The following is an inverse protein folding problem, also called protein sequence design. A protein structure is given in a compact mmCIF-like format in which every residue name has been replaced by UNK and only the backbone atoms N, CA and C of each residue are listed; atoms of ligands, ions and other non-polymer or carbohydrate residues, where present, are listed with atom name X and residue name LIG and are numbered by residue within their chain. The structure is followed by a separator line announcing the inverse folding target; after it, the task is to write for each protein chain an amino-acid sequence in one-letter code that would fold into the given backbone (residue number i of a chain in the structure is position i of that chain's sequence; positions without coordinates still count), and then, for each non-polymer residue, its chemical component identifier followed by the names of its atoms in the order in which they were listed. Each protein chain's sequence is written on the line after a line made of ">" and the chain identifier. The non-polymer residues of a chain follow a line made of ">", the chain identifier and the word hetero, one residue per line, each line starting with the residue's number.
data_IF_794646514392
#
_entry.id   IF_794646514392
#
_cell.length_a   1.000
_cell.length_b   1.000
_cell.length_c   1.000
_cell.angle_alpha   90.00
_cell.angle_beta   90.00
_cell.angle_gamma   90.00
#
_symmetry.space_group_name_H-M   'P 1'
#
loop_
_entity.id
_entity.type
_entity.pdbx_description
1 polymer ?
#
# COMPACT_ATOMS: atom_id res chain seq x y z
N UNK A 1 2.46 8.54 -0.24
CA UNK A 1 0.86 8.29 0.65
C UNK A 1 0.20 9.22 -0.41
N UNK A 2 -0.68 9.65 -0.86
CA UNK A 2 -1.18 10.15 -1.71
C UNK A 2 -3.38 9.90 -1.18
N UNK A 3 -4.38 11.13 -1.21
CA UNK A 3 -5.13 11.62 -0.44
C UNK A 3 -6.10 11.80 -2.29
N UNK A 4 -6.70 10.83 -2.35
CA UNK A 4 -7.97 10.92 -3.43
C UNK A 4 -8.97 10.59 -2.99
N UNK A 5 -10.07 11.31 -3.42
CA UNK A 5 -11.62 11.78 -2.80
C UNK A 5 -11.75 10.98 -1.68
N UNK A 6 -10.63 11.79 -0.66
CA UNK A 6 -10.80 11.67 1.15
C UNK A 6 -10.11 10.54 1.11
N UNK A 7 -9.98 9.13 0.39
CA UNK A 7 -9.40 8.34 0.66
C UNK A 7 -7.47 8.56 1.01
N UNK A 8 -6.99 7.81 1.51
CA UNK A 8 -5.47 7.52 1.60
C UNK A 8 -5.02 5.98 0.71
N UNK A 9 -3.89 6.34 0.09
CA UNK A 9 -3.87 5.37 -0.76
C UNK A 9 -2.14 5.54 -0.68
N UNK A 10 -1.29 4.51 -0.17
CA UNK A 10 -0.28 4.14 -0.24
C UNK A 10 0.45 3.14 -1.31
N UNK A 11 1.45 3.85 -1.92
CA UNK A 11 2.53 3.11 -2.90
C UNK A 11 3.75 2.42 -2.39
N UNK A 12 3.63 0.99 -2.85
CA UNK A 12 5.02 0.67 -2.59
C UNK A 12 4.59 -0.02 -1.16
N UNK A 13 3.33 -0.24 -0.80
CA UNK A 13 3.18 -0.88 0.65
C UNK A 13 3.61 -2.33 0.60
N UNK A 14 4.21 -2.53 2.49
CA UNK A 14 4.46 -3.75 2.98
C UNK A 14 6.19 -3.72 2.33
N UNK A 15 6.25 -2.79 2.42
CA UNK A 15 7.95 -2.63 1.99
C UNK A 15 8.41 -2.79 3.95
N UNK A 16 9.47 -3.44 4.16
CA UNK A 16 9.84 -3.90 5.68
C UNK A 16 11.50 -4.06 5.66
N UNK A 17 11.93 -3.34 6.63
CA UNK A 17 13.45 -3.77 6.80
C UNK A 17 13.61 -4.44 7.82
N UNK A 18 12.11 -4.72 8.88
CA UNK A 18 12.44 -5.61 9.76
C UNK A 18 13.33 -4.84 10.92
N UNK A 19 13.60 -3.55 10.90
CA UNK A 19 14.12 -2.88 11.89
C UNK A 19 14.07 -1.78 12.32
N UNK A 20 13.34 -1.95 13.65
CA UNK A 20 12.47 -1.11 14.46
C UNK A 20 13.41 0.30 14.47
N UNK A 21 14.32 -0.19 14.65
CA UNK A 21 15.25 1.20 15.31
C UNK A 21 15.28 2.18 14.13
N UNK A 22 15.01 1.92 12.72
CA UNK A 22 15.22 2.61 11.95
C UNK A 22 14.00 3.48 11.91
N UNK A 23 13.93 4.90 12.31
CA UNK A 23 11.75 5.85 11.96
C UNK A 23 11.69 5.51 11.00
N UNK A 24 11.92 5.25 9.33
CA UNK A 24 10.89 5.30 8.19
C UNK A 24 10.52 3.53 8.49
N UNK A 25 10.96 2.69 9.43
CA UNK A 25 10.09 1.26 9.43
C UNK A 25 8.71 1.53 10.05
N UNK A 26 8.88 2.33 11.05
CA UNK A 26 7.97 2.84 12.02
C UNK A 26 6.27 3.52 10.99
N UNK A 27 7.68 4.72 10.73
CA UNK A 27 6.15 5.54 9.19
C UNK A 27 6.09 4.60 8.13
N UNK A 28 6.46 3.71 8.11
CA UNK A 28 5.87 2.64 6.84
C UNK A 28 5.08 2.06 7.85
N UNK A 29 5.17 1.29 8.84
CA UNK A 29 3.95 0.32 9.10
C UNK A 29 2.72 0.96 9.64
N UNK A 30 2.93 2.47 10.23
CA UNK A 30 1.86 3.21 10.37
C UNK A 30 0.86 4.24 8.91
N UNK A 31 1.65 3.85 8.06
CA UNK A 31 0.89 4.43 6.62
C UNK A 31 0.57 2.96 6.31
N UNK A 32 1.08 2.04 6.51
CA UNK A 32 0.09 0.66 5.76
C UNK A 32 -0.89 1.06 6.73
N UNK A 33 -0.88 0.91 8.14
CA UNK A 33 -2.01 0.65 8.93
C UNK A 33 -3.43 1.53 8.34
N UNK A 34 -2.75 2.47 8.49
CA UNK A 34 -4.28 3.70 8.18
C UNK A 34 -4.49 4.08 6.57
N UNK A 35 -3.88 3.77 5.78
CA UNK A 35 -4.47 3.74 4.36
C UNK A 35 -5.29 2.53 4.20
N UNK A 36 -6.42 3.82 3.22
CA UNK A 36 -7.43 2.71 2.94
C UNK A 36 -7.05 1.73 1.43
N UNK A 37 -6.29 2.18 0.66
CA UNK A 37 -5.73 1.38 -0.20
C UNK A 37 -4.30 1.10 -0.35
N UNK A 38 -3.77 0.21 -0.23
CA UNK A 38 -2.54 -0.80 -0.24
C UNK A 38 -1.63 -1.25 -1.44
N UNK A 39 -1.33 -0.60 -2.32
CA UNK A 39 -0.22 -1.43 -3.61
C UNK A 39 1.01 -1.70 -3.21
N UNK A 40 1.13 -3.31 -3.13
CA UNK A 40 2.11 -3.82 -2.83
C UNK A 40 2.77 -4.11 -3.87
N UNK A 41 4.28 -4.20 -4.30
CA UNK A 41 4.79 -4.05 -5.44
C UNK A 41 5.29 -5.44 -5.61
N UNK A 42 5.19 -6.16 -4.69
CA UNK A 42 5.68 -7.75 -4.67
C UNK A 42 4.25 -8.92 -3.52
N UNK A 43 4.66 -10.08 -3.49
CA UNK A 43 3.95 -10.59 -3.22
C UNK A 43 4.79 -10.83 -1.69
N UNK A 44 5.69 -10.67 -1.89
CA UNK A 44 6.45 -10.51 -0.39
C UNK A 44 5.93 -9.64 0.20
N UNK A 45 6.21 -8.31 -0.23
CA UNK A 45 5.33 -6.78 0.68
C UNK A 45 3.81 -7.33 0.73
N UNK A 46 3.11 -8.17 0.23
CA UNK A 46 1.50 -8.51 0.43
C UNK A 46 1.83 -9.51 1.86
N UNK A 47 2.32 -10.31 1.89
CA UNK A 47 2.70 -11.43 2.76
C UNK A 47 3.01 -10.54 3.97
N UNK A 48 4.01 -9.42 3.91
CA UNK A 48 4.47 -8.77 5.40
C UNK A 48 2.90 -8.27 6.42
N UNK A 49 1.99 -7.11 4.75
CA UNK A 49 0.56 -6.87 5.13
C UNK A 49 -0.03 -7.79 5.83
N UNK A 50 -0.23 -8.80 5.20
CA UNK A 50 -1.37 -9.69 6.00
C UNK A 50 -0.79 -10.28 7.42
N UNK A 51 0.65 -10.25 7.91
CA UNK A 51 1.28 -10.42 9.04
C UNK A 51 0.79 -9.82 10.01
N UNK A 52 0.90 -8.56 9.24
CA UNK A 52 0.44 -7.25 10.51
C UNK A 52 -1.13 -7.09 10.61
N UNK A 53 -1.96 -8.71 10.10
CA UNK A 53 -3.49 -7.88 9.97
C UNK A 53 -4.04 -7.12 9.33
N UNK A 54 -3.52 -6.73 8.45
CA UNK A 54 -4.41 -5.41 7.37
C UNK A 54 -5.28 -6.31 6.67
N UNK A 55 -6.07 -5.80 6.82
CA UNK A 55 -7.21 -6.36 5.80
C UNK A 55 -6.93 -6.55 4.40
N UNK A 56 -7.10 -7.70 4.12
CA UNK A 56 -6.74 -8.51 2.27
C UNK A 56 -7.48 -7.84 1.69
N UNK A 57 -8.58 -7.09 1.89
CA UNK A 57 -9.29 -6.38 0.50
C UNK A 57 -9.05 -5.02 0.60
N UNK A 58 -7.77 -4.46 1.66
CA UNK A 58 -7.60 -3.07 0.96
C UNK A 58 -5.96 -3.18 0.38
N UNK A 59 -5.37 -4.33 0.00
CA UNK A 59 -4.14 -4.88 -0.35
C UNK A 59 -4.28 -5.42 -1.67
N UNK A 60 -3.35 -4.68 -2.56
CA UNK A 60 -3.17 -4.96 -4.29
C UNK A 60 -2.21 -5.10 -4.71
N UNK A 61 -1.58 -6.54 -5.18
CA UNK A 61 -0.49 -6.69 -5.35
C UNK A 61 -0.56 -6.21 -6.78
N UNK A 62 0.28 -4.81 -7.51
CA UNK A 62 0.52 -4.33 -8.57
C UNK A 62 1.84 -4.72 -9.59
N UNK A 63 2.86 -5.48 -8.78
CA UNK A 63 4.04 -5.63 -9.78
C UNK A 63 4.33 -4.96 -10.15
N UNK A 64 4.80 -4.69 -11.59
CA UNK A 64 5.96 -4.11 -12.09
C UNK A 64 5.61 -2.59 -12.52
N UNK A 65 4.46 -2.55 -12.67
CA UNK A 65 3.88 -1.52 -13.36
C UNK A 65 2.98 -0.44 -12.60
N UNK A 66 3.32 -0.04 -11.21
CA UNK A 66 2.77 0.51 -10.06
C UNK A 66 1.62 1.62 -10.76
N UNK A 67 2.46 2.67 -11.65
CA UNK A 67 1.45 3.67 -12.67
C UNK A 67 0.11 3.15 -13.91
N UNK A 68 0.59 1.79 -14.25
CA UNK A 68 -0.24 1.98 -14.88
C UNK A 68 -1.33 1.13 -14.37
N UNK A 69 -1.08 0.48 -13.44
CA UNK A 69 -1.84 -0.47 -12.35
C UNK A 69 -3.01 0.53 -11.50
N UNK A 70 -2.41 2.02 -11.08
CA UNK A 70 -3.08 3.05 -10.73
C UNK A 70 -3.61 3.41 -11.02
N UNK A 71 -3.47 4.12 -12.93
CA UNK A 71 -4.13 4.32 -13.74
C UNK A 71 -5.53 3.58 -13.88
N UNK A 72 -5.51 2.60 -14.57
CA UNK A 72 -6.51 1.39 -14.24
C UNK A 72 -7.46 1.58 -12.92
N UNK A 73 -6.75 1.30 -12.04
CA UNK A 73 -7.87 1.29 -10.46
C UNK A 73 -8.91 2.79 -10.87
N UNK A 74 -8.00 3.83 -11.39
CA UNK A 74 -8.77 5.04 -10.65
C UNK A 74 -9.81 5.24 -11.81
N UNK A 75 -9.47 4.86 -13.14
CA UNK A 75 -10.09 5.01 -14.24
C UNK A 75 -11.22 4.24 -14.39
N UNK A 76 -11.37 3.18 -13.66
CA UNK A 76 -12.38 2.36 -13.13
C UNK A 76 -12.94 2.66 -11.76
N UNK A 77 -12.91 3.51 -11.24
CA UNK A 77 -13.32 4.04 -10.08
C UNK A 77 -13.98 5.70 -10.02
N UNK A 78 -13.53 6.19 -11.17
CA UNK A 78 -13.82 7.70 -11.63
C UNK A 78 -13.32 8.44 -10.54
N UNK A 79 -12.39 8.17 -10.04
CA UNK A 79 -11.64 9.13 -8.86
C UNK A 79 -10.85 9.74 -9.56
N UNK A 80 -11.06 11.22 -9.92
CA UNK A 80 -10.47 12.32 -10.04
C UNK A 80 -11.06 13.56 -10.24
#
# INVERSE_FOLDING_TARGET
>A
KKKINSKLIHIEAGIRSFDKKMPEEINRIYADKYSDYLFAPTRIAKKNLLNEKINPKKIFVVGNSISDAIKMFFKKKEII
#
